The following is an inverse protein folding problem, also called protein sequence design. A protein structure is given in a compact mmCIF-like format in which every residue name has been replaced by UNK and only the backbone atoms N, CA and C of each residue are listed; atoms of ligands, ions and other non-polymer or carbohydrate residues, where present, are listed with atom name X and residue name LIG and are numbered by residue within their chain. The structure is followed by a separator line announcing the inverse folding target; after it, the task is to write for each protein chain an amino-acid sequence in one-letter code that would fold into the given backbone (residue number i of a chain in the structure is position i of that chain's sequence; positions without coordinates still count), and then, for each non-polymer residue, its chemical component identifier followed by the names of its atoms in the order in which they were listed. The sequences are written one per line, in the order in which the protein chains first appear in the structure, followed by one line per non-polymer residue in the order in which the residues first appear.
data_IF_159569742357
#
_entry.id   IF_159569742357
#
_cell.length_a   1.000
_cell.length_b   1.000
_cell.length_c   1.000
_cell.angle_alpha   90.00
_cell.angle_beta   90.00
_cell.angle_gamma   90.00
#
_symmetry.space_group_name_H-M   'P 1'
#
loop_
_entity.id
_entity.type
_entity.pdbx_description
1 polymer ?
#
# COMPACT_ATOMS: atom_id res chain seq x y z
N UNK A 1 5.04 -2.68 -12.63
CA UNK A 1 4.07 -1.22 -12.66
C UNK A 1 4.48 -0.58 -10.94
N UNK A 2 4.64 0.50 -10.98
CA UNK A 2 5.61 1.47 -10.01
C UNK A 2 4.95 1.18 -8.15
N UNK A 3 5.77 0.85 -7.56
CA UNK A 3 5.26 0.82 -5.62
C UNK A 3 4.34 2.38 -5.86
N UNK A 4 2.86 2.24 -4.77
CA UNK A 4 2.41 3.52 -4.49
C UNK A 4 2.99 4.35 -3.84
N UNK A 5 3.01 5.64 -4.36
CA UNK A 5 3.54 6.66 -3.52
C UNK A 5 3.28 6.70 -1.86
N UNK A 6 4.29 6.71 -0.91
CA UNK A 6 4.13 6.76 0.60
C UNK A 6 3.75 8.64 0.58
N UNK A 7 2.90 8.42 1.42
CA UNK A 7 2.15 9.75 1.59
C UNK A 7 3.44 10.56 2.73
N UNK A 8 3.41 12.32 2.32
CA UNK A 8 4.49 13.04 2.77
C UNK A 8 3.52 14.07 3.69
N UNK A 9 2.90 13.78 4.21
CA UNK A 9 2.16 13.85 5.60
C UNK A 9 1.12 13.47 6.19
N UNK A 10 0.81 14.09 7.76
CA UNK A 10 0.13 12.89 8.61
C UNK A 10 -1.84 12.76 7.90
N UNK A 11 -1.92 14.14 7.23
CA UNK A 11 -3.48 14.05 6.68
C UNK A 11 -3.12 13.15 5.82
N UNK A 12 -2.88 12.85 4.52
CA UNK A 12 -2.36 12.34 3.73
C UNK A 12 -2.20 10.72 3.81
N UNK A 13 -1.67 10.58 5.21
CA UNK A 13 -1.33 8.94 5.57
C UNK A 13 -2.53 8.68 6.51
N UNK A 14 -3.56 9.32 6.97
CA UNK A 14 -4.69 9.16 7.62
C UNK A 14 -5.57 9.08 6.91
N UNK A 15 -5.70 9.77 5.46
CA UNK A 15 -6.54 9.43 3.89
C UNK A 15 -6.54 7.90 3.63
N UNK A 16 -5.12 7.41 3.46
CA UNK A 16 -4.49 6.38 2.73
C UNK A 16 -4.93 5.29 3.71
N UNK A 17 -4.43 5.33 4.84
CA UNK A 17 -4.36 3.97 5.56
C UNK A 17 -5.71 4.32 7.11
N UNK A 18 -6.61 4.56 7.00
CA UNK A 18 -7.74 4.72 7.83
C UNK A 18 -8.14 3.48 8.10
N UNK A 19 -7.82 2.22 8.04
CA UNK A 19 -8.03 1.02 8.56
C UNK A 19 -6.88 0.03 8.36
N UNK A 20 -6.74 -1.50 8.95
CA UNK A 20 -6.15 -2.40 8.74
C UNK A 20 -5.96 -3.02 7.15
N UNK A 21 -7.45 -3.11 6.85
CA UNK A 21 -7.41 -3.24 4.91
C UNK A 21 -6.72 -2.58 4.27
N UNK A 22 -6.81 -1.40 4.26
CA UNK A 22 -6.54 -0.37 3.54
C UNK A 22 -4.57 -0.18 3.58
N UNK A 23 -4.19 -0.50 4.45
CA UNK A 23 -2.56 -0.88 4.88
C UNK A 23 -2.16 -2.04 4.35
N UNK A 24 -3.07 -3.09 4.28
CA UNK A 24 -2.50 -4.66 3.68
C UNK A 24 -2.86 -4.58 2.01
N UNK A 25 -3.71 -3.44 1.71
CA UNK A 25 -3.53 -3.37 0.53
C UNK A 25 -2.59 -2.66 -0.60
N UNK A 26 -1.87 -1.44 0.62
CA UNK A 26 -1.01 -0.85 0.10
C UNK A 26 0.15 -1.87 0.51
N UNK A 27 0.40 -2.33 1.52
CA UNK A 27 1.56 -3.64 1.42
C UNK A 27 1.50 -4.67 0.48
N UNK A 28 0.33 -4.91 0.19
CA UNK A 28 0.17 -6.15 -1.09
C UNK A 28 0.72 -5.77 -2.68
N UNK A 29 0.16 -4.83 -2.49
CA UNK A 29 0.54 -3.89 -4.17
C UNK A 29 2.08 -3.21 -3.95
N UNK A 30 2.57 -2.60 -3.00
CA UNK A 30 3.95 -2.32 -2.99
C UNK A 30 5.09 -3.35 -3.20
N UNK A 31 4.64 -4.52 -2.40
CA UNK A 31 5.84 -6.06 -2.13
C UNK A 31 5.57 -7.06 -3.37
N UNK A 32 4.21 -6.79 -3.97
CA UNK A 32 4.17 -8.04 -5.17
C UNK A 32 3.67 -6.73 -6.24
N UNK A 33 4.12 -5.93 -7.15
CA UNK A 33 3.15 -5.12 -8.05
C UNK A 33 2.66 -6.35 -9.10
N UNK A 34 3.63 -6.99 -9.61
CA UNK A 34 2.87 -7.96 -10.40
C UNK A 34 2.91 -9.49 -10.61
N UNK A 35 1.95 -9.38 -9.03
CA UNK A 35 1.48 -10.45 -8.56
C UNK A 35 2.02 -11.29 -7.36
N UNK A 36 1.72 -11.88 -6.69
CA UNK A 36 2.12 -12.71 -5.68
C UNK A 36 1.99 -14.35 -6.42
N UNK A 37 3.25 -15.04 -6.42
CA UNK A 37 3.10 -16.37 -6.81
C UNK A 37 3.39 -17.14 -5.58
N UNK A 38 3.03 -18.21 -4.58
CA UNK A 38 3.91 -19.05 -3.78
C UNK A 38 4.17 -20.36 -4.73
N UNK A 39 6.02 -20.12 -4.07
CA UNK A 39 6.63 -20.74 -4.77
C UNK A 39 6.43 -22.42 -4.24
#
# INVERSE_FOLDING_TARGET
MSRPGFPRSVIEFQRLFPDELACRAYLFASRWPDGFSCP
#
